data_IF_226629217821
#
_entry.id   IF_226629217821
#
_cell.length_a   1.000
_cell.length_b   1.000
_cell.length_c   1.000
_cell.angle_alpha   90.00
_cell.angle_beta   90.00
_cell.angle_gamma   90.00
#
_symmetry.space_group_name_H-M   'P 1'
#
loop_
_entity.id
_entity.type
_entity.pdbx_description
1 polymer ?
#
# COMPACT_ATOMS: atom_id res chain seq x y z
N UNK A 1 -13.36 -20.98 8.60
CA UNK A 1 -12.96 -21.16 9.86
C UNK A 1 -11.13 -20.17 9.46
N UNK A 2 -11.28 -19.40 10.53
CA UNK A 2 -10.00 -18.27 10.40
C UNK A 2 -9.15 -19.19 10.95
N UNK A 3 -7.86 -19.64 10.15
CA UNK A 3 -6.73 -19.94 10.93
C UNK A 3 -6.39 -19.13 12.11
N UNK A 4 -6.32 -19.83 13.12
CA UNK A 4 -5.79 -18.76 14.20
C UNK A 4 -4.54 -19.08 14.36
N UNK A 5 -3.61 -19.68 13.74
CA UNK A 5 -2.19 -20.09 13.27
C UNK A 5 -2.03 -18.44 13.04
N UNK A 6 -0.63 -18.21 13.59
CA UNK A 6 0.29 -17.25 13.72
C UNK A 6 0.41 -16.77 11.94
N UNK A 7 0.44 -17.90 11.18
CA UNK A 7 0.45 -17.95 9.35
C UNK A 7 -0.54 -17.28 8.96
N UNK A 8 -1.73 -17.99 9.42
CA UNK A 8 -2.78 -17.32 9.09
C UNK A 8 -3.39 -15.41 9.17
N UNK A 9 -3.29 -15.84 10.55
CA UNK A 9 -3.07 -13.92 11.57
C UNK A 9 -2.54 -13.17 10.32
N UNK A 10 -0.88 -13.53 10.31
CA UNK A 10 -0.32 -12.92 9.10
C UNK A 10 -0.47 -12.34 7.59
N UNK A 11 -0.97 -13.67 7.63
CA UNK A 11 -1.60 -13.44 5.71
C UNK A 11 -2.89 -12.41 5.92
N UNK A 12 -3.77 -12.54 6.89
CA UNK A 12 -4.89 -11.62 6.98
C UNK A 12 -4.81 -10.19 7.24
N UNK A 13 -3.19 -10.00 8.16
CA UNK A 13 -3.25 -8.79 8.42
C UNK A 13 -2.78 -8.16 7.00
N UNK A 14 -1.63 -8.75 5.96
CA UNK A 14 -1.31 -8.58 4.88
C UNK A 14 -2.75 -8.27 3.82
N UNK A 15 -3.43 -8.95 3.81
CA UNK A 15 -4.83 -8.72 2.92
C UNK A 15 -5.61 -7.13 3.56
N UNK A 16 -5.43 -7.47 4.84
CA UNK A 16 -6.05 -5.90 5.41
C UNK A 16 -5.08 -4.89 5.19
N UNK A 17 -4.13 -4.81 4.96
CA UNK A 17 -3.70 -3.86 4.81
C UNK A 17 -3.19 -3.48 3.11
N UNK A 18 -3.55 -4.65 2.53
CA UNK A 18 -3.34 -4.24 1.03
C UNK A 18 -5.11 -3.68 0.71
N UNK A 19 -6.20 -3.97 1.40
CA UNK A 19 -6.98 -3.24 0.77
C UNK A 19 -7.21 -2.01 1.16
N UNK A 20 -6.63 -1.21 2.72
CA UNK A 20 -6.24 -0.04 3.21
C UNK A 20 -5.79 0.79 2.27
N UNK A 21 -4.02 -0.03 1.53
CA UNK A 21 -3.71 1.17 0.59
C UNK A 21 -4.37 0.96 -0.70
N UNK A 22 -4.87 0.06 -0.93
CA UNK A 22 -6.02 0.64 -2.67
C UNK A 22 -7.09 1.90 -2.08
N UNK A 23 -7.29 1.61 -0.86
CA UNK A 23 -8.39 3.14 -0.23
C UNK A 23 -7.32 4.34 -0.49
N UNK A 24 -6.02 3.84 0.02
CA UNK A 24 -5.22 5.25 0.02
C UNK A 24 -4.94 5.66 -1.19
N UNK A 25 -4.64 5.05 -2.46
CA UNK A 25 -4.30 4.79 -3.49
C UNK A 25 -5.55 5.88 -4.30
N UNK A 26 -6.64 5.49 -4.28
CA UNK A 26 -7.91 5.74 -4.93
C UNK A 26 -7.97 6.98 -4.43
N UNK A 27 -7.57 7.58 -3.04
CA UNK A 27 -8.23 9.01 -2.70
C UNK A 27 -6.89 9.99 -3.22
N UNK A 28 -5.58 9.14 -3.21
CA UNK A 28 -4.30 9.85 -3.46
C UNK A 28 -4.06 10.34 -5.04
N UNK A 29 -4.86 9.51 -5.68
CA UNK A 29 -5.51 9.81 -6.99
C UNK A 29 -6.32 11.15 -7.51
N UNK A 30 -7.41 10.70 -6.36
CA UNK A 30 -8.64 11.89 -6.50
C UNK A 30 -7.72 13.30 -5.75
N UNK A 31 -7.17 13.15 -4.97
CA UNK A 31 -6.20 14.41 -4.63
C UNK A 31 -5.35 15.20 -5.42
N UNK A 32 -4.51 13.94 -6.31
CA UNK A 32 -3.65 14.34 -7.74
C UNK A 32 -4.62 15.33 -8.72
N UNK A 33 -5.77 14.54 -9.00
CA UNK A 33 -6.97 15.60 -9.81
C UNK A 33 -7.28 16.74 -9.72
N UNK A 34 -7.13 16.77 -7.71
CA UNK A 34 -7.79 18.05 -7.61
C UNK A 34 -6.94 18.97 -6.81
N UNK A 35 -5.27 18.31 -6.97
CA UNK A 35 -4.22 19.92 -6.58
C UNK A 35 -3.25 20.13 -7.83
N UNK A 36 -3.04 21.68 -7.57
CA UNK A 36 -2.55 22.56 -8.65
C UNK A 36 -1.33 22.88 -8.19
N UNK A 37 -0.37 23.50 -9.28
CA UNK A 37 0.32 24.49 -8.76
C UNK A 37 1.03 24.17 -8.29
N UNK A 38 1.89 24.87 -7.13
CA UNK A 38 3.24 24.48 -6.16
C UNK A 38 3.32 23.29 -4.84
N UNK A 39 1.52 23.00 -5.18
CA UNK A 39 1.69 21.66 -4.08
C UNK A 39 1.21 20.44 -5.06
N UNK A 40 1.12 20.53 -6.64
CA UNK A 40 1.31 18.99 -6.87
C UNK A 40 2.67 18.61 -6.96
N UNK A 41 3.45 18.44 -7.05
CA UNK A 41 4.83 17.62 -6.80
C UNK A 41 4.86 16.64 -5.51
N UNK A 42 4.05 17.39 -4.38
CA UNK A 42 4.17 16.93 -3.37
C UNK A 42 2.74 15.79 -3.11
N UNK A 43 1.86 16.32 -4.05
CA UNK A 43 0.69 14.81 -4.42
C UNK A 43 1.22 13.77 -4.95
N UNK A 44 2.05 13.88 -5.33
CA UNK A 44 2.72 13.35 -6.72
C UNK A 44 3.66 12.68 -5.79
N UNK A 45 4.45 13.04 -5.12
CA UNK A 45 5.32 12.17 -4.42
C UNK A 45 4.55 11.31 -3.29
N UNK A 46 3.22 11.52 -2.82
CA UNK A 46 2.87 11.19 -1.92
C UNK A 46 2.47 9.72 -2.73
N UNK A 47 1.74 10.02 -3.71
CA UNK A 47 1.44 9.03 -4.65
C UNK A 47 2.18 8.16 -5.38
N UNK A 48 3.75 8.37 -5.34
CA UNK A 48 4.71 7.36 -5.56
C UNK A 48 4.91 6.67 -4.15
N UNK A 49 4.72 7.12 -2.66
CA UNK A 49 5.10 6.76 -1.94
C UNK A 49 4.00 5.86 -1.22
N UNK A 50 2.56 5.76 -1.47
CA UNK A 50 1.36 4.57 -1.97
C UNK A 50 1.96 3.50 -2.46
N UNK A 51 2.47 3.79 -3.88
CA UNK A 51 2.48 2.84 -5.02
C UNK A 51 3.84 1.87 -4.70
N UNK A 52 4.72 2.57 -4.18
CA UNK A 52 6.23 1.72 -3.35
C UNK A 52 5.52 0.62 -2.41
N UNK A 53 4.80 1.46 -1.02
CA UNK A 53 4.69 0.96 -0.15
C UNK A 53 3.72 -0.61 -0.70
N UNK A 54 2.39 -0.41 -1.30
CA UNK A 54 1.89 -1.87 -1.87
C UNK A 54 2.87 -2.58 -2.53
N UNK A 55 3.78 -2.32 -3.57
CA UNK A 55 4.75 -2.89 -3.99
C UNK A 55 5.42 -3.87 -3.10
N UNK A 56 6.17 -3.22 -1.60
CA UNK A 56 6.76 -4.01 -0.70
C UNK A 56 5.68 -5.26 0.03
N UNK A 57 4.30 -4.44 0.19
CA UNK A 57 3.19 -5.39 0.74
C UNK A 57 3.28 -6.71 -0.24
N UNK A 58 3.22 -6.54 -1.23
CA UNK A 58 3.11 -7.66 -2.13
C UNK A 58 4.87 -8.59 -2.16
N UNK A 59 5.68 -7.65 -1.79
CA UNK A 59 7.18 -8.95 -1.43
C UNK A 59 6.83 -9.80 -0.21
N UNK A 60 6.36 -8.79 0.66
CA UNK A 60 6.61 -9.73 1.98
C UNK A 60 5.28 -10.34 1.81
N UNK A 61 4.14 -10.34 0.86
CA UNK A 61 3.02 -11.43 0.67
C UNK A 61 3.59 -12.63 0.07
N UNK A 62 4.92 -12.68 -0.81
CA UNK A 62 5.25 -13.27 -1.65
C UNK A 62 5.92 -14.47 -1.18
N UNK A 63 6.66 -13.26 -0.18
CA UNK A 63 8.09 -14.01 0.67
C UNK A 63 9.39 -13.86 -0.22
N UNK A 64 9.06 -12.63 -1.07
CA UNK A 64 10.79 -11.73 -1.89
C UNK A 64 10.69 -10.68 -1.02
N UNK A 65 11.39 -11.07 -0.07
CA UNK A 65 11.69 -9.76 0.47
C UNK A 65 13.45 -10.39 0.47
N UNK A 66 13.85 -9.73 -0.78
CA UNK A 66 15.94 -9.71 -0.79
C UNK A 66 16.33 -8.58 0.57
N UNK A 67 16.67 -10.19 1.34
CA UNK A 67 17.50 -9.56 2.73
C UNK A 67 18.72 -9.60 2.46
N UNK A 68 19.13 -8.50 2.30
CA UNK A 68 20.96 -8.37 2.48
C UNK A 68 21.06 -6.79 3.31
#
# INVERSE_FOLDING_TARGET
>A
MLDETRDGERRETIDELSDLLRVAQEMGRRLADETHGDSYPKVRELNELLHQTRVQLTKIKEGTVEGC
#
